data_IF_832479072065
#
_entry.id   IF_832479072065
#
_cell.length_a   1.000
_cell.length_b   1.000
_cell.length_c   1.000
_cell.angle_alpha   90.00
_cell.angle_beta   90.00
_cell.angle_gamma   90.00
#
_symmetry.space_group_name_H-M   'P 1'
#
loop_
_entity.id
_entity.type
_entity.pdbx_description
1 polymer ?
#
# COMPACT_ATOMS: atom_id res chain seq x y z
N UNK A 1 4.36 17.06 15.30
CA UNK A 1 5.74 17.20 14.29
C UNK A 1 6.73 16.20 14.23
N UNK A 2 6.87 15.39 15.49
CA UNK A 2 7.92 14.35 16.23
C UNK A 2 7.42 12.96 15.17
N UNK A 3 6.03 13.03 15.13
CA UNK A 3 5.32 11.67 14.13
C UNK A 3 5.44 11.40 12.83
N UNK A 4 6.03 12.60 11.85
CA UNK A 4 5.76 12.83 10.56
C UNK A 4 7.43 12.15 10.35
N UNK A 5 8.30 12.91 11.32
CA UNK A 5 10.10 12.42 10.91
C UNK A 5 10.09 11.32 10.92
N UNK A 6 9.23 10.41 11.89
CA UNK A 6 9.52 8.69 12.23
C UNK A 6 9.38 8.05 11.28
N UNK A 7 8.07 8.51 10.43
CA UNK A 7 7.66 7.52 9.51
C UNK A 7 8.50 7.82 8.06
N UNK A 8 9.65 9.02 7.63
CA UNK A 8 10.34 9.50 7.02
C UNK A 8 11.65 8.99 7.75
N UNK A 9 12.02 8.63 8.47
CA UNK A 9 13.01 7.65 8.81
C UNK A 9 13.46 6.43 8.47
N UNK A 10 14.51 6.52 7.21
CA UNK A 10 15.14 5.29 6.38
C UNK A 10 15.53 4.67 7.59
N UNK A 11 15.69 3.41 7.99
CA UNK A 11 16.99 2.65 9.06
C UNK A 11 17.86 3.43 8.84
N UNK A 12 18.79 4.00 9.98
CA UNK A 12 20.05 4.28 10.03
C UNK A 12 20.61 3.11 9.70
N UNK A 13 21.57 3.22 8.74
CA UNK A 13 22.61 1.86 8.37
C UNK A 13 23.40 1.65 9.46
N UNK A 14 23.61 0.56 10.30
CA UNK A 14 24.60 -0.07 11.29
C UNK A 14 26.14 0.05 10.58
N UNK A 15 26.81 0.31 11.73
CA UNK A 15 28.02 0.70 11.59
C UNK A 15 28.93 -0.44 11.02
N UNK A 16 29.43 -0.36 9.95
CA UNK A 16 30.62 -0.86 10.07
C UNK A 16 31.68 0.04 8.85
N UNK A 17 33.01 0.14 9.91
CA UNK A 17 33.98 1.17 9.54
C UNK A 17 35.02 -0.08 8.23
N UNK A 18 34.93 0.92 7.29
CA UNK A 18 36.09 0.68 5.94
C UNK A 18 35.64 2.35 5.45
N UNK A 19 37.14 3.20 5.39
CA UNK A 19 37.41 4.34 4.98
C UNK A 19 37.84 4.12 3.12
N UNK A 20 36.87 4.60 1.98
CA UNK A 20 37.66 5.49 1.27
C UNK A 20 36.54 6.25 0.47
N UNK A 21 37.52 7.13 0.42
CA UNK A 21 37.47 8.67 -0.31
C UNK A 21 36.66 8.37 -1.37
N UNK A 22 35.74 9.22 -2.09
CA UNK A 22 36.63 9.96 -3.55
C UNK A 22 34.89 11.15 -3.26
N UNK A 23 35.43 12.18 -4.07
CA UNK A 23 34.63 13.94 -4.16
C UNK A 23 34.00 14.75 -3.27
N UNK A 24 35.08 15.46 -2.57
CA UNK A 24 34.44 17.03 -2.23
C UNK A 24 33.73 17.90 -3.59
N UNK A 25 32.94 18.02 -2.95
CA UNK A 25 32.26 19.32 -3.60
C UNK A 25 32.42 20.65 -2.94
N UNK A 26 32.86 21.74 -3.37
CA UNK A 26 32.36 22.83 -2.54
C UNK A 26 31.15 23.59 -2.79
N UNK A 27 30.84 24.25 -1.60
CA UNK A 27 29.66 24.55 -1.13
C UNK A 27 29.18 25.94 -1.50
N UNK A 28 27.98 26.42 -1.10
CA UNK A 28 26.87 27.42 -1.47
C UNK A 28 27.53 28.84 -2.13
N UNK A 29 26.70 29.09 -2.56
CA UNK A 29 25.94 30.55 -2.89
C UNK A 29 24.70 30.93 -3.48
N UNK A 30 24.05 31.80 -3.23
CA UNK A 30 22.24 31.59 -3.42
C UNK A 30 21.96 32.87 -4.72
N UNK A 31 20.50 32.37 -4.68
CA UNK A 31 19.97 33.79 -5.49
C UNK A 31 19.81 33.74 -6.99
N UNK A 32 18.80 33.34 -7.38
CA UNK A 32 17.67 34.30 -8.61
C UNK A 32 16.47 33.84 -8.90
N UNK A 33 15.16 34.72 -8.58
CA UNK A 33 14.04 34.04 -9.27
C UNK A 33 14.18 34.53 -11.09
N UNK A 34 14.00 32.66 -11.60
CA UNK A 34 13.63 32.74 -12.90
C UNK A 34 12.89 31.74 -13.03
N UNK A 35 11.93 32.28 -14.15
CA UNK A 35 11.20 30.68 -14.88
C UNK A 35 12.22 29.34 -14.72
N UNK A 36 11.41 28.57 -14.11
CA UNK A 36 12.39 27.13 -13.68
C UNK A 36 11.89 26.23 -14.71
N UNK A 37 11.59 26.71 -15.54
CA UNK A 37 11.19 25.29 -17.07
C UNK A 37 12.41 24.37 -16.49
N UNK A 38 11.35 23.10 -15.52
CA UNK A 38 12.20 21.96 -15.09
C UNK A 38 12.85 21.52 -16.97
N UNK A 39 14.00 21.59 -16.42
CA UNK A 39 15.40 20.92 -18.04
C UNK A 39 14.73 19.17 -17.17
N UNK A 40 14.27 18.39 -18.02
CA UNK A 40 13.79 17.15 -18.29
C UNK A 40 14.72 16.18 -19.22
N UNK A 41 15.64 15.37 -18.42
CA UNK A 41 16.25 14.59 -19.28
C UNK A 41 15.26 13.75 -20.44
N UNK A 42 15.15 13.02 -21.23
CA UNK A 42 14.83 12.17 -22.27
C UNK A 42 14.02 10.90 -21.63
N UNK A 43 14.78 10.60 -20.62
CA UNK A 43 13.92 9.32 -20.07
C UNK A 43 13.08 9.97 -18.96
N UNK A 44 12.93 11.49 -18.32
CA UNK A 44 12.16 12.20 -17.66
C UNK A 44 10.91 11.90 -18.56
N UNK A 45 11.26 12.60 -19.88
CA UNK A 45 9.81 12.85 -20.68
C UNK A 45 9.35 12.05 -21.13
N UNK A 46 9.96 10.41 -21.42
CA UNK A 46 9.61 9.32 -21.62
C UNK A 46 8.44 8.95 -20.59
N UNK A 47 9.32 8.94 -19.04
CA UNK A 47 8.38 8.46 -18.12
C UNK A 47 6.93 9.02 -17.68
N UNK A 48 7.35 10.88 -17.99
CA UNK A 48 6.43 11.49 -17.84
C UNK A 48 4.87 11.11 -18.97
N UNK A 49 5.37 10.75 -20.22
CA UNK A 49 4.47 10.29 -21.29
C UNK A 49 3.75 9.21 -21.42
N UNK A 50 4.29 8.59 -20.60
CA UNK A 50 3.45 6.90 -20.44
C UNK A 50 2.96 7.36 -19.22
N UNK A 51 2.90 8.15 -17.90
CA UNK A 51 1.98 8.95 -17.45
C UNK A 51 0.67 8.88 -17.76
N UNK A 52 1.20 9.97 -18.84
CA UNK A 52 -0.30 10.75 -18.82
C UNK A 52 -1.21 9.55 -20.60
N UNK A 53 -0.26 8.98 -20.86
CA UNK A 53 -1.20 8.28 -22.26
C UNK A 53 -1.34 6.71 -20.98
N UNK A 54 -0.97 6.40 -20.46
CA UNK A 54 -1.38 5.02 -19.74
C UNK A 54 -1.36 4.87 -18.41
N UNK A 55 -0.20 5.32 -17.57
CA UNK A 55 -0.42 5.39 -16.10
C UNK A 55 -1.78 5.92 -15.44
N UNK A 56 -1.85 6.97 -15.88
CA UNK A 56 -3.12 7.51 -15.45
C UNK A 56 -4.28 7.49 -15.36
N UNK A 57 -3.99 6.57 -16.84
CA UNK A 57 -5.74 5.48 -17.18
C UNK A 57 -5.65 4.63 -16.06
N UNK A 58 -4.79 3.60 -15.73
CA UNK A 58 -4.83 2.45 -14.97
C UNK A 58 -4.98 2.71 -13.61
N UNK A 59 -4.83 3.55 -12.89
CA UNK A 59 -4.74 4.18 -11.97
C UNK A 59 -6.62 4.60 -11.48
N UNK A 60 -6.97 5.37 -12.72
CA UNK A 60 -8.39 5.67 -12.43
C UNK A 60 -9.40 4.54 -13.01
N UNK A 61 -10.29 4.37 -11.53
CA UNK A 61 -11.03 3.32 -11.16
C UNK A 61 -12.47 3.87 -11.64
N UNK A 62 -12.31 4.98 -11.29
CA UNK A 62 -14.12 5.71 -11.68
C UNK A 62 -13.52 6.84 -12.12
N UNK A 63 -14.98 7.53 -12.94
CA UNK A 63 -15.21 8.73 -13.45
C UNK A 63 -14.36 10.10 -12.76
N UNK A 64 -14.58 9.67 -10.96
CA UNK A 64 -14.31 10.89 -10.88
C UNK A 64 -12.78 10.88 -9.79
N UNK A 65 -12.40 9.80 -10.16
CA UNK A 65 -10.55 9.82 -10.28
C UNK A 65 -10.11 10.66 -11.53
N UNK A 66 -10.57 10.44 -12.70
CA UNK A 66 -9.99 10.93 -14.30
C UNK A 66 -9.75 12.62 -14.17
N UNK A 67 -10.34 13.39 -13.20
CA UNK A 67 -9.74 14.78 -13.32
C UNK A 67 -8.49 15.05 -12.18
N UNK A 68 -8.40 14.65 -11.03
CA UNK A 68 -7.52 14.29 -10.13
C UNK A 68 -6.21 13.70 -10.72
N UNK A 69 -6.41 12.47 -11.65
CA UNK A 69 -5.06 11.94 -12.36
C UNK A 69 -4.52 12.28 -13.54
N UNK A 70 -5.27 12.61 -14.17
CA UNK A 70 -5.30 12.92 -15.35
C UNK A 70 -4.97 14.94 -15.92
N UNK A 71 -5.26 15.35 -14.80
CA UNK A 71 -5.11 16.98 -14.90
C UNK A 71 -4.44 17.78 -13.66
N UNK A 72 -5.55 17.57 -13.04
CA UNK A 72 -4.62 18.08 -11.59
C UNK A 72 -3.86 17.67 -11.24
N UNK A 73 -3.08 16.58 -10.91
CA UNK A 73 -1.87 16.53 -10.14
C UNK A 73 -0.56 16.26 -11.38
N UNK A 74 -0.70 16.45 -12.31
CA UNK A 74 0.12 16.74 -13.56
C UNK A 74 0.20 17.87 -13.50
N UNK A 75 -0.60 19.04 -13.59
CA UNK A 75 -0.29 20.65 -13.75
C UNK A 75 0.01 20.89 -12.34
N UNK A 76 0.12 20.31 -10.77
CA UNK A 76 0.65 20.51 -9.96
C UNK A 76 2.52 20.10 -9.72
N UNK A 77 2.36 18.98 -9.89
CA UNK A 77 3.52 18.38 -10.35
C UNK A 77 4.77 19.46 -11.39
N UNK A 78 3.86 19.76 -12.60
CA UNK A 78 5.04 20.98 -13.59
C UNK A 78 5.57 22.14 -12.97
N UNK A 79 4.74 22.12 -11.56
CA UNK A 79 4.95 23.39 -10.83
C UNK A 79 5.76 23.10 -9.54
N UNK A 80 5.71 21.84 -9.16
CA UNK A 80 6.13 21.27 -8.04
C UNK A 80 7.26 19.92 -8.50
N UNK A 81 8.92 20.29 -8.24
CA UNK A 81 9.80 19.40 -8.19
C UNK A 81 9.40 18.41 -7.72
N UNK A 82 9.30 17.73 -6.07
CA UNK A 82 9.20 16.56 -5.15
C UNK A 82 7.85 16.49 -5.73
N UNK A 83 6.60 16.55 -6.38
CA UNK A 83 5.83 15.87 -6.94
C UNK A 83 5.47 15.38 -8.25
N UNK A 84 6.65 16.24 -9.22
CA UNK A 84 6.71 15.35 -10.28
C UNK A 84 8.19 14.13 -10.26
N UNK A 85 8.63 13.88 -9.02
CA UNK A 85 9.81 12.79 -8.85
C UNK A 85 8.43 11.57 -8.65
N UNK A 86 8.12 12.25 -7.90
CA UNK A 86 6.75 11.22 -7.70
C UNK A 86 5.80 10.49 -8.55
N UNK A 87 5.63 11.29 -9.44
CA UNK A 87 5.14 11.05 -10.65
C UNK A 87 5.41 10.18 -11.74
N UNK A 88 7.19 10.75 -11.91
CA UNK A 88 7.80 9.49 -12.42
C UNK A 88 8.59 8.35 -11.92
N UNK A 89 8.36 7.88 -10.45
CA UNK A 89 8.38 6.98 -9.83
C UNK A 89 7.13 6.04 -9.90
N UNK A 90 6.29 6.67 -9.68
CA UNK A 90 4.96 5.46 -10.35
C UNK A 90 4.77 5.61 -11.63
N UNK A 91 5.36 6.31 -12.50
CA UNK A 91 5.44 5.66 -14.07
C UNK A 91 6.44 5.01 -14.32
N UNK A 92 7.50 4.69 -13.57
CA UNK A 92 8.55 3.63 -14.36
C UNK A 92 7.96 2.31 -12.69
N UNK A 93 7.84 2.53 -11.93
CA UNK A 93 6.98 1.05 -11.45
C UNK A 93 5.95 0.67 -12.28
N UNK A 94 4.83 1.08 -12.79
CA UNK A 94 4.01 0.90 -13.28
C UNK A 94 4.78 0.28 -15.40
N UNK A 95 5.76 1.41 -15.76
CA UNK A 95 6.20 0.30 -16.71
C UNK A 95 7.20 -0.91 -16.40
N UNK A 96 7.44 -1.36 -14.80
CA UNK A 96 8.01 -2.47 -14.73
C UNK A 96 6.93 -3.24 -14.97
N UNK A 97 5.80 -3.08 -14.16
CA UNK A 97 5.04 -4.24 -14.16
C UNK A 97 4.07 -4.48 -15.68
N UNK A 98 4.41 -3.59 -16.74
CA UNK A 98 3.68 -3.51 -18.09
C UNK A 98 4.77 -4.78 -18.72
N UNK A 99 6.39 -4.76 -18.39
CA UNK A 99 7.32 -5.81 -18.67
C UNK A 99 6.57 -6.65 -18.20
N UNK A 100 6.28 -7.06 -17.06
CA UNK A 100 5.90 -7.89 -16.35
C UNK A 100 5.16 -8.70 -17.11
N UNK A 101 3.60 -7.92 -17.30
CA UNK A 101 2.57 -9.08 -17.76
C UNK A 101 2.61 -9.24 -18.66
N UNK A 102 3.43 -8.35 -19.71
CA UNK A 102 3.71 -8.67 -21.35
C UNK A 102 4.80 -9.61 -21.80
N UNK A 103 5.30 -10.23 -20.10
CA UNK A 103 6.46 -11.53 -20.45
C UNK A 103 4.81 -12.33 -19.86
N UNK A 104 4.35 -12.50 -18.67
CA UNK A 104 3.39 -13.51 -18.78
C UNK A 104 2.62 -14.20 -19.35
N UNK A 105 2.32 -13.69 -20.73
CA UNK A 105 1.50 -14.11 -21.93
C UNK A 105 2.33 -14.38 -22.38
N UNK A 106 3.37 -14.43 -22.97
CA UNK A 106 4.28 -15.58 -23.80
C UNK A 106 5.03 -16.45 -22.56
N UNK A 107 4.90 -17.67 -22.20
CA UNK A 107 5.10 -18.66 -21.31
C UNK A 107 6.72 -19.30 -21.78
N UNK A 108 7.25 -18.76 -21.85
CA UNK A 108 9.20 -18.88 -21.90
C UNK A 108 9.76 -17.42 -21.20
N UNK A 109 10.33 -17.53 -20.14
CA UNK A 109 11.61 -16.93 -19.28
C UNK A 109 11.73 -15.82 -20.09
N UNK A 110 11.52 -14.75 -19.05
CA UNK A 110 11.70 -13.44 -18.86
C UNK A 110 13.30 -13.34 -19.34
N UNK A 111 13.69 -12.56 -20.25
CA UNK A 111 15.54 -12.39 -20.90
C UNK A 111 16.31 -11.98 -19.61
N UNK A 112 16.81 -11.88 -19.88
CA UNK A 112 17.94 -11.37 -18.99
C UNK A 112 17.91 -10.01 -19.58
N UNK A 113 18.06 -10.03 -20.84
CA UNK A 113 17.43 -7.73 -20.77
C UNK A 113 16.66 -7.38 -20.73
N UNK A 114 15.07 -7.58 -20.12
CA UNK A 114 14.03 -7.70 -19.74
C UNK A 114 13.96 -7.68 -18.28
N UNK A 115 14.63 -8.35 -17.94
CA UNK A 115 15.13 -8.39 -16.24
C UNK A 115 16.01 -7.10 -16.03
N UNK A 116 16.91 -7.29 -16.72
CA UNK A 116 18.24 -5.79 -16.26
C UNK A 116 17.24 -4.63 -16.67
N UNK A 117 16.19 -4.40 -17.91
CA UNK A 117 15.45 -3.59 -18.04
C UNK A 117 14.95 -3.23 -16.42
N UNK A 118 14.11 -4.08 -15.98
CA UNK A 118 13.11 -3.97 -15.24
C UNK A 118 14.01 -3.17 -13.53
N UNK A 119 15.71 -3.73 -13.77
CA UNK A 119 15.89 -3.44 -12.02
C UNK A 119 16.51 -1.91 -12.80
N UNK A 120 17.04 -1.38 -13.84
CA UNK A 120 17.65 0.10 -14.01
C UNK A 120 16.30 0.72 -13.84
N UNK A 121 15.08 0.35 -14.36
CA UNK A 121 13.60 1.03 -13.84
C UNK A 121 13.27 1.09 -12.77
N UNK A 122 13.35 0.33 -11.77
CA UNK A 122 13.16 0.11 -10.25
C UNK A 122 14.27 1.26 -9.21
N UNK A 123 15.90 1.21 -9.76
CA UNK A 123 16.72 1.44 -9.42
C UNK A 123 15.93 3.25 -9.87
N UNK A 124 15.77 3.65 -11.56
CA UNK A 124 15.38 5.14 -11.34
C UNK A 124 14.49 5.39 -10.43
N UNK A 125 13.34 4.48 -10.20
CA UNK A 125 11.93 4.69 -9.29
C UNK A 125 12.53 4.87 -7.92
N UNK A 126 13.71 4.18 -7.33
CA UNK A 126 13.66 4.37 -6.26
C UNK A 126 14.77 5.78 -5.67
N UNK A 127 15.56 6.47 -6.85
CA UNK A 127 15.94 7.36 -6.65
C UNK A 127 14.94 8.37 -6.58
N UNK A 128 14.18 8.30 -7.60
CA UNK A 128 13.02 9.83 -7.83
C UNK A 128 12.28 9.36 -6.48
N UNK A 129 11.64 8.11 -5.73
CA UNK A 129 10.51 8.65 -4.66
C UNK A 129 11.52 8.62 -3.93
N UNK A 130 12.93 8.51 -3.50
CA UNK A 130 13.79 8.98 -2.57
C UNK A 130 14.55 10.57 -2.14
N UNK A 131 14.03 11.58 -3.51
CA UNK A 131 14.26 13.08 -4.14
C UNK A 131 12.89 13.17 -3.66
N UNK A 132 12.22 12.65 -4.49
CA UNK A 132 10.49 13.10 -4.04
C UNK A 132 10.26 13.63 -2.38
N UNK A 133 10.73 12.31 -1.62
CA UNK A 133 10.50 12.70 -0.04
C UNK A 133 11.41 13.61 0.61
N UNK A 134 12.60 13.67 0.18
CA UNK A 134 13.29 14.63 0.87
C UNK A 134 13.07 16.03 0.41
N UNK A 135 12.37 15.98 -0.71
CA UNK A 135 11.89 17.33 -0.99
C UNK A 135 10.27 17.76 -0.35
N UNK A 136 9.89 17.02 -0.41
CA UNK A 136 8.37 17.14 0.51
C UNK A 136 8.92 17.37 1.54
N UNK A 137 9.64 17.32 2.31
CA UNK A 137 10.01 17.59 3.80
C UNK A 137 10.18 19.23 3.56
N UNK A 138 10.79 19.33 3.27
CA UNK A 138 11.20 20.83 2.98
C UNK A 138 10.24 21.72 2.34
N UNK A 139 8.72 20.98 2.05
CA UNK A 139 7.97 22.00 1.69
C UNK A 139 6.51 21.66 2.56
N UNK A 140 6.59 20.79 3.39
CA UNK A 140 5.62 20.70 4.42
C UNK A 140 5.30 21.99 5.49
N UNK A 141 6.61 22.80 5.71
CA UNK A 141 6.26 23.80 6.47
C UNK A 141 5.28 24.94 5.46
N UNK A 142 5.42 25.25 4.15
CA UNK A 142 4.69 26.25 2.78
C UNK A 142 3.55 25.80 2.83
N UNK A 143 2.59 26.93 2.97
CA UNK A 143 1.07 26.71 3.21
C UNK A 143 0.67 26.97 1.85
N UNK A 144 1.26 27.51 0.77
CA UNK A 144 1.36 27.15 -1.00
C UNK A 144 1.39 25.71 -1.25
N UNK A 145 2.42 24.82 -0.56
CA UNK A 145 2.87 23.55 -1.40
C UNK A 145 1.97 22.84 -0.64
N UNK A 146 1.24 22.54 0.05
CA UNK A 146 -0.10 22.11 0.87
C UNK A 146 -0.25 21.05 0.00
N UNK A 147 -1.18 21.38 -1.18
CA UNK A 147 -1.58 20.79 -2.50
C UNK A 147 -0.38 19.61 -3.01
N UNK A 148 0.29 20.04 -3.05
CA UNK A 148 1.58 19.35 -3.56
C UNK A 148 2.04 18.05 -2.59
N UNK A 149 2.07 18.18 -1.06
CA UNK A 149 2.58 17.48 -0.23
C UNK A 149 1.21 16.81 -0.33
N UNK A 150 -0.35 16.72 -0.01
CA UNK A 150 -0.83 15.79 -0.12
C UNK A 150 -0.99 14.87 -1.67
N UNK A 151 -0.67 15.17 -2.39
CA UNK A 151 -0.82 14.80 -3.92
C UNK A 151 0.09 13.59 -4.25
N UNK A 152 1.35 14.57 -3.71
CA UNK A 152 2.98 13.70 -3.09
C UNK A 152 2.57 12.34 -2.80
N UNK A 153 1.08 12.61 -1.12
CA UNK A 153 1.41 11.18 -0.45
C UNK A 153 0.45 10.17 -0.97
N UNK A 154 -0.33 10.99 -1.47
CA UNK A 154 -1.11 9.64 -2.39
C UNK A 154 -0.77 9.07 -3.45
N UNK A 155 -0.01 9.45 -4.60
CA UNK A 155 0.75 8.77 -5.55
C UNK A 155 2.37 7.68 -4.75
N UNK A 156 2.76 8.60 -3.65
CA UNK A 156 3.47 7.24 -2.82
C UNK A 156 3.00 5.94 -2.45
N UNK A 157 1.74 6.43 -2.07
CA UNK A 157 0.73 4.93 -1.46
C UNK A 157 1.17 3.72 -2.51
N UNK A 158 0.46 4.43 -3.82
CA UNK A 158 0.31 3.71 -5.33
C UNK A 158 1.54 3.03 -5.15
N UNK A 159 2.47 4.08 -5.54
CA UNK A 159 3.78 3.44 -5.87
C UNK A 159 4.33 2.17 -4.78
N UNK A 160 4.22 2.70 -3.91
CA UNK A 160 4.72 1.85 -2.66
C UNK A 160 4.61 -0.16 -2.60
N UNK A 161 3.07 0.31 -3.07
CA UNK A 161 2.32 -1.61 -3.37
C UNK A 161 3.48 -1.88 -4.33
N UNK A 162 3.39 -1.50 -5.85
CA UNK A 162 3.69 -1.30 -7.23
C UNK A 162 5.49 -1.52 -6.89
N UNK A 163 5.70 -1.12 -5.80
CA UNK A 163 7.57 -0.94 -6.03
C UNK A 163 7.67 -2.39 -5.11
N UNK A 164 7.00 -2.47 -4.09
CA UNK A 164 6.81 -4.27 -3.39
C UNK A 164 6.42 -5.14 -4.20
N UNK A 165 5.46 -5.22 -4.51
CA UNK A 165 5.11 -6.17 -6.01
C UNK A 165 6.55 -6.47 -7.30
N UNK A 166 6.66 -5.33 -7.65
CA UNK A 166 7.97 -5.80 -8.57
C UNK A 166 9.11 -6.43 -7.79
N UNK A 167 9.78 -6.32 -6.31
CA UNK A 167 10.46 -6.84 -5.94
C UNK A 167 9.93 -8.12 -5.67
N UNK A 168 8.55 -8.50 -4.86
CA UNK A 168 8.25 -9.82 -4.93
C UNK A 168 8.23 -10.93 -6.77
N UNK A 169 8.20 -10.11 -7.69
CA UNK A 169 7.71 -10.56 -8.89
C UNK A 169 9.72 -11.14 -9.21
N UNK A 170 10.97 -10.47 -9.15
CA UNK A 170 12.07 -10.29 -9.34
C UNK A 170 12.79 -11.50 -7.95
N UNK A 171 12.53 -11.66 -6.88
CA UNK A 171 12.47 -12.30 -5.73
C UNK A 171 12.20 -13.93 -6.29
N UNK A 172 11.27 -14.28 -7.02
CA UNK A 172 10.44 -15.41 -7.17
C UNK A 172 11.32 -15.75 -9.12
N UNK A 173 11.16 -14.76 -9.73
CA UNK A 173 11.85 -15.01 -11.10
C UNK A 173 12.97 -15.62 -10.81
N UNK A 174 14.30 -14.88 -9.93
CA UNK A 174 15.62 -15.08 -9.70
C UNK A 174 15.51 -16.82 -9.37
N UNK A 175 14.88 -16.89 -8.11
CA UNK A 175 14.74 -18.35 -7.56
C UNK A 175 14.65 -19.27 -8.71
N UNK A 176 14.20 -18.96 -9.63
CA UNK A 176 13.99 -19.97 -10.89
C UNK A 176 15.20 -19.74 -11.92
N UNK A 177 15.30 -18.90 -12.09
CA UNK A 177 16.65 -18.41 -13.56
C UNK A 177 17.73 -18.09 -13.12
N UNK A 178 18.42 -17.79 -11.89
CA UNK A 178 19.56 -17.39 -11.52
C UNK A 178 19.90 -17.87 -10.40
N UNK A 179 21.51 -18.48 -9.98
CA UNK A 179 22.69 -19.36 -9.46
C UNK A 179 22.97 -17.75 -8.47
N UNK A 180 22.71 -16.60 -8.73
CA UNK A 180 22.68 -16.01 -7.72
C UNK A 180 22.08 -14.70 -7.34
N UNK A 181 21.56 -14.94 -5.68
CA UNK A 181 20.95 -13.91 -5.06
C UNK A 181 20.61 -12.70 -5.20
N UNK A 182 19.38 -12.12 -5.01
CA UNK A 182 19.40 -10.88 -5.49
C UNK A 182 20.15 -10.04 -4.21
N UNK A 183 20.97 -8.33 -4.47
CA UNK A 183 21.11 -7.79 -3.78
C UNK A 183 19.88 -7.30 -2.87
N UNK A 184 20.79 -7.44 -1.34
CA UNK A 184 19.57 -7.20 -0.43
C UNK A 184 18.33 -6.13 -0.44
N UNK A 185 19.12 -5.40 -1.34
CA UNK A 185 18.54 -3.86 -1.49
C UNK A 185 17.13 -3.90 -2.07
N UNK A 186 16.67 -4.85 -2.83
CA UNK A 186 16.07 -5.33 -4.02
C UNK A 186 15.11 -6.52 -3.52
N UNK A 187 15.02 -6.99 -1.89
CA UNK A 187 14.51 -7.96 -1.67
C UNK A 187 13.24 -7.52 -0.71
N UNK A 188 12.17 -8.22 -1.00
CA UNK A 188 10.90 -7.87 -0.41
C UNK A 188 11.42 -8.15 1.12
N UNK A 189 11.01 -6.64 1.77
CA UNK A 189 10.80 -6.55 3.39
C UNK A 189 9.27 -6.30 3.52
N UNK A 190 8.93 -7.79 4.56
CA UNK A 190 7.49 -8.12 4.83
C UNK A 190 7.07 -6.17 5.69
N UNK A 191 5.77 -5.69 4.93
CA UNK A 191 4.90 -5.42 5.89
C UNK A 191 5.62 -3.67 5.41
N UNK A 192 6.62 -3.51 4.94
CA UNK A 192 7.33 -1.94 4.32
C UNK A 192 5.88 -1.28 3.50
N UNK A 193 5.62 -2.24 2.73
CA UNK A 193 4.49 -1.65 1.94
C UNK A 193 3.04 -0.94 2.75
N UNK A 194 2.88 -1.95 3.89
CA UNK A 194 1.91 -1.29 4.99
C UNK A 194 1.95 0.05 5.68
N UNK A 195 3.13 0.60 5.40
CA UNK A 195 3.96 1.85 6.39
C UNK A 195 3.10 2.96 5.11
N UNK A 196 3.74 2.65 3.75
CA UNK A 196 3.50 3.51 2.70
C UNK A 196 1.75 3.58 2.73
N UNK A 197 0.91 2.81 3.08
CA UNK A 197 -0.61 3.37 2.70
C UNK A 197 -0.95 4.07 3.97
N UNK A 198 -0.09 3.93 5.41
CA UNK A 198 -0.62 5.04 6.48
C UNK A 198 -0.15 6.54 5.81
N UNK A 199 1.06 6.67 4.78
CA UNK A 199 1.72 8.15 4.68
C UNK A 199 -0.07 9.07 4.48
N UNK A 200 -0.83 8.71 3.33
CA UNK A 200 -1.52 9.88 3.02
C UNK A 200 -2.54 10.09 4.29
N UNK A 201 -3.28 9.48 5.13
CA UNK A 201 -3.71 9.67 6.94
C UNK A 201 -2.66 10.50 7.42
N UNK A 202 -1.49 10.03 7.56
CA UNK A 202 -0.63 10.86 8.70
C UNK A 202 -0.41 12.31 7.52
N UNK A 203 -0.45 12.46 6.56
CA UNK A 203 -0.24 13.92 5.97
C UNK A 203 -1.51 14.62 6.03
N UNK A 204 -2.78 14.29 5.87
CA UNK A 204 -4.03 14.71 6.00
C UNK A 204 -4.03 15.58 7.41
N UNK A 205 -3.81 14.52 8.90
CA UNK A 205 -4.20 14.62 10.30
C UNK A 205 -2.78 15.88 10.19
N UNK A 206 -1.39 15.31 9.39
CA UNK A 206 -0.57 16.19 10.49
C UNK A 206 -0.79 18.09 9.81
N UNK A 207 -1.03 18.06 8.31
CA UNK A 207 -1.62 19.40 8.08
C UNK A 207 -2.69 20.05 8.73
N UNK A 208 -3.68 19.28 8.98
CA UNK A 208 -4.93 19.93 10.02
C UNK A 208 -4.36 20.74 11.06
N UNK A 209 -3.68 19.58 12.06
CA UNK A 209 -2.93 20.56 13.37
C UNK A 209 -2.02 21.50 12.98
N UNK A 210 -1.88 21.94 12.06
CA UNK A 210 -1.31 23.24 11.43
C UNK A 210 -2.39 24.75 11.27
N UNK A 211 -3.76 24.60 11.46
CA UNK A 211 -4.61 25.41 11.01
C UNK A 211 -5.57 25.98 12.07
N UNK A 212 -4.72 25.81 13.52
CA UNK A 212 -5.25 26.52 14.72
C UNK A 212 -4.53 28.03 14.42
N UNK A 213 -4.50 28.42 13.38
CA UNK A 213 -4.67 30.19 13.31
C UNK A 213 -5.97 30.92 12.82
N UNK A 214 -6.02 31.76 13.22
CA UNK A 214 -7.16 32.60 12.93
C UNK A 214 -8.01 32.95 11.77
N UNK A 215 -7.55 32.15 10.81
CA UNK A 215 -8.33 32.51 9.45
C UNK A 215 -9.63 31.08 9.30
N UNK A 216 -10.80 31.94 9.04
CA UNK A 216 -12.20 31.24 8.74
C UNK A 216 -11.95 30.82 7.19
N UNK A 217 -12.28 30.05 6.59
CA UNK A 217 -12.03 29.17 5.51
C UNK A 217 -13.19 29.59 4.60
N UNK A 218 -13.03 30.33 3.41
CA UNK A 218 -14.29 30.95 2.81
C UNK A 218 -13.72 30.07 1.60
N UNK A 219 -15.59 29.11 1.17
CA UNK A 219 -15.30 27.74 0.60
C UNK A 219 -16.19 28.58 -1.11
N UNK A 220 -15.38 28.97 -1.69
CA UNK A 220 -15.26 29.05 -3.00
C UNK A 220 -15.64 28.07 -4.27
N UNK A 221 -16.98 27.35 -4.46
CA UNK A 221 -17.63 25.89 -4.99
C UNK A 221 -17.15 26.64 -6.16
N UNK A 222 -16.23 26.39 -7.21
CA UNK A 222 -16.02 26.31 -8.62
C UNK A 222 -16.71 24.40 -8.80
N UNK A 223 -18.30 25.10 -9.17
CA UNK A 223 -18.44 23.56 -10.47
C UNK A 223 -18.76 23.90 -11.64
N UNK A 224 -16.98 23.20 -12.12
CA UNK A 224 -17.18 22.90 -13.07
C UNK A 224 -17.35 21.45 -13.92
N UNK A 225 -18.62 21.57 -14.26
CA UNK A 225 -18.99 20.46 -15.12
C UNK A 225 -18.46 20.50 -16.33
N UNK A 226 -16.86 19.36 -16.31
CA UNK A 226 -16.07 18.55 -17.47
C UNK A 226 -17.20 17.57 -18.19
N UNK A 227 -18.10 18.08 -18.93
CA UNK A 227 -18.35 16.96 -19.80
C UNK A 227 -17.15 15.79 -20.78
N UNK A 228 -16.55 15.05 -20.11
CA UNK A 228 -15.26 14.29 -20.62
C UNK A 228 -16.24 13.15 -20.88
N UNK A 229 -15.89 12.69 -22.06
CA UNK A 229 -16.28 11.14 -23.06
C UNK A 229 -16.11 10.10 -22.18
N UNK A 230 -16.96 9.10 -21.35
CA UNK A 230 -16.77 8.29 -20.89
C UNK A 230 -15.78 7.12 -21.80
N UNK A 231 -14.71 7.10 -21.50
CA UNK A 231 -13.52 5.85 -21.74
C UNK A 231 -14.04 4.56 -20.94
N UNK A 232 -14.54 3.24 -21.45
CA UNK A 232 -14.71 2.22 -21.21
C UNK A 232 -13.53 2.34 -19.73
N UNK A 233 -14.27 2.33 -19.11
CA UNK A 233 -13.47 1.65 -17.23
C UNK A 233 -13.38 -0.13 -17.85
N UNK A 234 -11.52 -0.20 -17.94
CA UNK A 234 -11.32 -1.70 -17.96
C UNK A 234 -11.75 -2.43 -16.84
N UNK A 235 -12.31 -3.33 -16.89
CA UNK A 235 -13.03 -4.09 -16.00
C UNK A 235 -11.50 -4.97 -15.86
N UNK A 236 -10.75 -4.84 -14.58
CA UNK A 236 -9.76 -5.98 -14.54
C UNK A 236 -9.84 -7.24 -13.86
N UNK A 237 -9.58 -8.29 -14.80
CA UNK A 237 -9.76 -9.53 -14.39
C UNK A 237 -10.06 -10.15 -12.98
N UNK A 238 -9.87 -9.12 -12.22
CA UNK A 238 -10.05 -9.54 -10.90
C UNK A 238 -11.34 -10.04 -10.63
N UNK A 239 -12.38 -9.95 -11.13
CA UNK A 239 -13.82 -9.70 -10.51
C UNK A 239 -14.21 -11.39 -10.67
N UNK A 240 -13.77 -12.85 -11.05
CA UNK A 240 -14.03 -13.57 -10.84
C UNK A 240 -13.55 -14.28 -9.91
N UNK A 241 -11.92 -14.71 -10.22
CA UNK A 241 -11.44 -15.27 -8.31
C UNK A 241 -11.97 -14.06 -6.91
N UNK A 242 -12.22 -13.17 -6.96
CA UNK A 242 -12.67 -12.16 -6.00
C UNK A 242 -13.79 -12.92 -6.01
N UNK A 243 -15.02 -12.66 -6.52
CA UNK A 243 -15.81 -13.38 -5.90
C UNK A 243 -16.52 -14.77 -5.17
N UNK A 244 -15.69 -16.04 -5.61
CA UNK A 244 -15.72 -16.86 -4.40
C UNK A 244 -15.08 -16.96 -3.73
N UNK A 245 -13.65 -16.26 -3.46
CA UNK A 245 -12.93 -16.72 -2.23
C UNK A 245 -14.11 -15.66 -1.00
N UNK A 246 -14.48 -14.21 -1.84
CA UNK A 246 -14.92 -13.43 -1.23
C UNK A 246 -16.90 -14.10 -0.56
N UNK A 247 -17.43 -14.92 -1.12
CA UNK A 247 -18.03 -16.14 -0.43
C UNK A 247 -17.75 -16.70 0.80
N UNK A 248 -16.53 -17.50 0.78
CA UNK A 248 -16.35 -18.19 1.63
C UNK A 248 -15.63 -17.45 2.59
N UNK A 249 -15.09 -16.35 2.44
CA UNK A 249 -14.89 -15.39 3.54
C UNK A 249 -15.99 -14.92 4.77
N UNK A 250 -17.43 -14.47 3.95
CA UNK A 250 -18.95 -14.34 4.53
C UNK A 250 -19.02 -14.97 5.16
N UNK A 251 -18.72 -16.44 4.78
CA UNK A 251 -19.73 -17.82 5.58
C UNK A 251 -18.67 -18.03 6.58
N UNK A 252 -17.48 -17.87 6.40
CA UNK A 252 -16.31 -18.74 7.76
C UNK A 252 -15.91 -17.22 8.29
N UNK A 253 -16.38 -15.60 8.71
CA UNK A 253 -15.73 -15.07 8.74
C UNK A 253 -16.42 -14.78 10.38
N UNK A 254 -16.95 -15.57 10.58
CA UNK A 254 -17.90 -14.84 12.24
C UNK A 254 -17.31 -15.96 13.54
N UNK A 255 -17.14 -17.32 12.61
CA UNK A 255 -16.50 -18.35 13.55
C UNK A 255 -14.45 -18.50 13.96
N UNK A 256 -14.64 -17.61 12.75
CA UNK A 256 -12.61 -17.32 12.74
C UNK A 256 -12.27 -15.70 13.22
N UNK A 257 -13.45 -14.74 13.90
CA UNK A 257 -13.51 -13.78 14.60
C UNK A 257 -13.61 -14.10 16.23
N UNK A 258 -14.57 -15.14 16.35
CA UNK A 258 -14.92 -15.67 17.63
C UNK A 258 -13.38 -15.98 18.13
N UNK A 259 -12.89 -17.06 17.17
CA UNK A 259 -11.63 -17.77 17.54
C UNK A 259 -10.50 -17.05 18.03
N UNK A 260 -10.44 -16.00 16.70
CA UNK A 260 -9.54 -14.75 17.21
C UNK A 260 -9.81 -13.98 18.52
N UNK A 261 -11.22 -13.52 18.59
CA UNK A 261 -11.76 -12.96 19.95
C UNK A 261 -11.24 -14.33 21.06
N UNK A 262 -11.56 -15.05 21.27
CA UNK A 262 -11.11 -16.11 22.08
C UNK A 262 -9.41 -16.07 23.12
N UNK A 263 -8.85 -15.78 21.96
CA UNK A 263 -7.30 -15.89 21.97
C UNK A 263 -7.20 -14.77 22.09
N UNK A 264 -7.81 -13.31 21.76
CA UNK A 264 -6.96 -11.99 22.44
C UNK A 264 -7.66 -11.44 23.79
N UNK A 265 -8.63 -12.29 24.29
CA UNK A 265 -9.38 -12.50 25.65
C UNK A 265 -8.01 -13.24 26.56
N UNK A 266 -7.72 -14.58 25.97
CA UNK A 266 -6.63 -14.66 27.16
C UNK A 266 -5.24 -14.11 27.08
N UNK A 267 -4.90 -13.75 26.01
CA UNK A 267 -3.51 -13.01 26.39
C UNK A 267 -3.73 -11.73 27.45
N UNK A 268 -5.14 -10.94 26.77
CA UNK A 268 -5.52 -9.82 27.46
C UNK A 268 -5.87 -10.27 29.48
N UNK A 269 -6.24 -11.45 29.35
CA UNK A 269 -6.15 -12.26 31.32
C UNK A 269 -4.84 -12.72 31.54
N UNK A 270 -4.17 -13.50 30.95
CA UNK A 270 -3.04 -13.57 31.20
C UNK A 270 -1.65 -12.48 31.42
N UNK A 271 -1.81 -11.93 30.33
CA UNK A 271 -0.95 -10.62 30.37
C UNK A 271 -1.33 -9.30 29.85
N UNK A 272 -2.07 -8.49 30.90
CA UNK A 272 -2.65 -7.29 30.44
C UNK A 272 -1.92 -5.95 30.41
N UNK A 273 -0.78 -6.21 29.51
CA UNK A 273 -0.18 -5.26 29.30
C UNK A 273 -0.45 -4.21 27.77
N UNK A 274 0.54 -3.14 27.72
CA UNK A 274 0.19 -2.01 26.50
C UNK A 274 0.63 -3.09 25.55
N UNK A 275 0.64 -4.27 25.06
CA UNK A 275 0.72 -4.90 23.37
C UNK A 275 -0.30 -5.19 23.76
N UNK A 276 -0.79 -6.33 24.69
CA UNK A 276 -1.95 -6.58 24.46
C UNK A 276 -3.31 -5.67 24.41
N UNK A 277 -3.23 -4.27 24.48
CA UNK A 277 -4.75 -3.62 24.58
C UNK A 277 -4.33 -3.45 23.73
N UNK A 278 -2.87 -2.79 22.71
CA UNK A 278 -2.64 -2.74 21.55
C UNK A 278 -3.48 -3.46 20.23
N UNK A 279 -3.34 -4.90 20.16
CA UNK A 279 -3.82 -5.84 19.66
C UNK A 279 -5.26 -6.08 19.56
N UNK A 280 -5.69 -5.36 21.32
CA UNK A 280 -7.57 -5.90 21.11
C UNK A 280 -7.84 -4.27 20.48
N UNK A 281 -7.53 -3.34 20.62
CA UNK A 281 -7.66 -1.66 19.36
C UNK A 281 -7.76 -2.55 18.04
N UNK A 282 -6.70 -3.31 17.56
CA UNK A 282 -6.48 -3.59 16.11
C UNK A 282 -7.40 -4.14 15.49
N UNK A 283 -7.71 -5.93 16.71
CA UNK A 283 -8.85 -6.85 17.07
C UNK A 283 -10.40 -6.00 16.16
N UNK A 284 -10.44 -5.18 16.90
CA UNK A 284 -11.55 -4.12 17.25
C UNK A 284 -11.64 -3.47 15.49
N UNK A 285 -10.92 -3.01 15.12
CA UNK A 285 -10.84 -2.17 13.88
C UNK A 285 -10.92 -3.14 12.50
N UNK A 286 -10.28 -4.43 12.85
CA UNK A 286 -10.51 -5.50 11.97
C UNK A 286 -12.42 -6.15 11.73
N UNK A 287 -12.89 -6.38 12.96
CA UNK A 287 -13.95 -6.61 12.90
C UNK A 287 -14.54 -5.07 12.57
N UNK A 288 -14.55 -4.03 12.38
CA UNK A 288 -15.70 -2.51 12.15
C UNK A 288 -15.30 -3.31 10.72
N UNK A 289 -14.09 -3.58 9.95
CA UNK A 289 -13.75 -3.78 8.83
C UNK A 289 -14.61 -4.39 7.84
N UNK A 290 -14.63 -5.68 8.46
CA UNK A 290 -15.52 -6.71 8.09
C UNK A 290 -16.42 -6.28 7.88
N UNK A 291 -17.02 -6.22 8.98
CA UNK A 291 -18.80 -5.63 8.96
C UNK A 291 -18.93 -4.26 8.20
N UNK A 292 -17.96 -3.60 7.40
CA UNK A 292 -18.37 -3.25 6.16
C UNK A 292 -18.25 -3.36 5.25
N UNK A 293 -17.64 -4.71 5.07
CA UNK A 293 -16.54 -5.43 3.41
C UNK A 293 -17.94 -6.34 2.97
N UNK A 294 -18.27 -6.59 4.72
CA UNK A 294 -19.75 -7.97 4.41
C UNK A 294 -21.23 -7.26 4.25
N UNK A 295 -21.49 -5.95 4.75
CA UNK A 295 -22.73 -5.40 5.01
C UNK A 295 -23.48 -5.11 3.43
N UNK A 296 -22.05 -5.32 2.63
CA UNK A 296 -23.06 -4.91 0.70
C UNK A 296 -23.72 -6.32 0.72
N UNK A 297 -24.73 -6.74 0.96
CA UNK A 297 -25.77 -7.75 0.22
C UNK A 297 -26.98 -6.48 -0.57
N UNK A 298 -26.17 -5.72 -1.34
CA UNK A 298 -27.28 -5.10 -2.53
C UNK A 298 -25.88 -5.61 -3.59
N UNK A 299 -26.78 -6.35 -4.54
CA UNK A 299 -25.62 -7.31 -5.85
C UNK A 299 -25.31 -6.08 -6.38
N UNK A 300 -24.08 -6.72 -6.49
CA UNK A 300 -23.20 -6.17 -7.90
C UNK A 300 -23.80 -5.06 -8.76
N UNK A 301 -23.78 -3.66 -8.56
CA UNK A 301 -24.49 -2.56 -9.71
C UNK A 301 -23.16 -2.61 -10.56
N UNK A 302 -22.76 -3.50 -11.57
CA UNK A 302 -21.95 -3.39 -12.68
C UNK A 302 -22.80 -2.60 -13.71
N UNK A 303 -24.37 -2.55 -13.59
CA UNK A 303 -25.48 -1.73 -14.45
C UNK A 303 -25.76 -0.93 -14.23
N UNK A 304 -25.84 -0.55 -12.89
CA UNK A 304 -26.93 0.62 -12.88
C UNK A 304 -26.42 1.76 -11.99
N UNK A 305 -25.87 2.73 -12.85
CA UNK A 305 -25.98 4.37 -12.85
C UNK A 305 -26.84 5.28 -11.32
N UNK A 306 -26.87 5.01 -11.05
CA UNK A 306 -28.11 5.81 -9.96
C UNK A 306 -27.07 7.10 -9.83
N UNK A 307 -27.66 8.31 -10.70
CA UNK A 307 -27.27 9.60 -10.07
C UNK A 307 -27.76 10.07 -8.77
N UNK A 308 -26.87 9.53 -8.03
CA UNK A 308 -27.32 9.61 -6.10
C UNK A 308 -26.38 10.72 -6.50
N UNK A 309 -27.29 12.14 -6.18
CA UNK A 309 -26.47 13.04 -5.65
C UNK A 309 -26.07 12.95 -4.33
N UNK A 310 -24.87 13.31 -3.40
CA UNK A 310 -24.57 13.17 -2.89
C UNK A 310 -24.89 14.77 -2.18
N UNK A 311 -25.52 14.50 -1.39
CA UNK A 311 -25.92 15.98 -0.15
C UNK A 311 -24.58 16.07 -0.12
N UNK A 312 -24.11 17.50 0.09
CA UNK A 312 -23.15 17.83 0.97
C UNK A 312 -23.10 18.64 2.04
N UNK A 313 -22.66 17.70 3.30
CA UNK A 313 -23.09 18.59 4.63
C UNK A 313 -22.67 16.94 5.77
N UNK A 314 -21.58 16.66 5.73
CA UNK A 314 -21.05 16.56 7.00
C UNK A 314 -19.68 16.74 6.73
N UNK A 315 -19.29 17.59 7.25
CA UNK A 315 -17.92 18.27 7.43
C UNK A 315 -16.49 17.15 7.58
N UNK A 316 -16.38 16.64 6.52
CA UNK A 316 -14.95 15.49 6.12
C UNK A 316 -13.69 16.05 6.99
N UNK A 317 -12.71 15.56 7.67
CA UNK A 317 -11.90 16.35 8.69
C UNK A 317 -11.06 17.18 7.94
N UNK A 318 -10.96 16.68 5.90
CA UNK A 318 -10.21 16.92 5.13
C UNK A 318 -10.68 18.23 4.75
N UNK A 319 -11.87 18.76 4.25
CA UNK A 319 -12.37 20.07 4.66
C UNK A 319 -11.59 21.62 5.22
N UNK A 320 -11.20 20.87 6.66
CA UNK A 320 -10.38 22.12 6.82
C UNK A 320 -8.97 22.47 6.46
N UNK A 321 -8.69 21.75 5.70
CA UNK A 321 -7.44 22.39 5.12
C UNK A 321 -7.07 22.74 4.36
N UNK A 322 -7.12 24.38 4.48
CA UNK A 322 -6.75 25.71 3.71
C UNK A 322 -5.82 25.43 2.65
N UNK A 323 -6.34 25.96 1.49
CA UNK A 323 -5.37 26.18 0.27
C UNK A 323 -5.10 24.85 -0.64
N UNK A 324 -5.78 23.77 -0.23
CA UNK A 324 -6.05 22.83 -0.84
C UNK A 324 -7.19 22.81 -2.17
N UNK A 325 -6.73 22.62 -3.29
CA UNK A 325 -8.11 22.46 -3.99
C UNK A 325 -9.58 21.71 -3.84
N UNK A 326 -10.56 21.75 -4.31
CA UNK A 326 -11.80 20.73 -4.04
C UNK A 326 -11.56 19.82 -4.34
N UNK A 327 -11.17 19.23 -6.04
CA UNK A 327 -10.87 17.89 -5.97
C UNK A 327 -10.17 17.19 -5.89
N UNK A 328 -8.65 17.76 -5.03
CA UNK A 328 -7.67 17.14 -3.92
C UNK A 328 -8.59 16.69 -2.97
N UNK A 329 -8.92 17.31 -2.11
CA UNK A 329 -10.14 17.13 -1.17
C UNK A 329 -11.14 15.97 -1.25
N UNK A 330 -11.47 15.79 -2.54
CA UNK A 330 -12.57 14.54 -2.80
C UNK A 330 -11.57 13.46 -3.42
N UNK A 331 -10.62 13.63 -3.52
CA UNK A 331 -9.59 12.56 -4.14
C UNK A 331 -9.21 11.86 -2.98
N UNK A 332 -8.38 12.95 -1.96
CA UNK A 332 -8.28 12.17 -0.91
C UNK A 332 -8.96 11.50 0.66
N UNK A 333 -10.78 12.33 0.03
CA UNK A 333 -11.38 11.80 1.37
C UNK A 333 -11.74 10.16 0.87
N UNK A 334 -11.84 9.98 -0.95
CA UNK A 334 -12.08 8.99 -1.41
C UNK A 334 -10.62 8.40 -0.94
N UNK A 335 -9.23 8.03 -1.03
CA UNK A 335 -8.17 7.16 -1.19
C UNK A 335 -8.43 7.02 0.52
N UNK A 336 -8.56 7.87 1.48
CA UNK A 336 -8.61 7.57 2.72
C UNK A 336 -9.83 6.66 3.28
N UNK A 337 -10.69 6.80 2.48
CA UNK A 337 -12.25 5.57 3.12
C UNK A 337 -12.83 6.89 3.97
N UNK A 338 -12.57 7.87 3.56
CA UNK A 338 -13.63 9.09 4.44
C UNK A 338 -15.33 9.23 3.32
N UNK A 339 -15.08 8.66 2.15
CA UNK A 339 -15.83 9.15 1.26
C UNK A 339 -16.35 7.62 0.65
N UNK A 340 -17.82 7.75 0.39
CA UNK A 340 -17.98 6.07 -0.06
C UNK A 340 -17.67 6.60 -1.43
N UNK A 341 -17.32 5.40 -2.37
CA UNK A 341 -16.75 5.20 -3.44
C UNK A 341 -17.73 3.81 -4.58
N UNK A 342 -18.21 3.50 -5.13
CA UNK A 342 -18.83 2.24 -5.74
C UNK A 342 -17.88 0.97 -5.98
N UNK A 343 -16.71 1.57 -6.89
CA UNK A 343 -15.91 0.76 -7.45
C UNK A 343 -14.50 0.07 -6.54
N UNK A 344 -14.10 0.95 -5.54
CA UNK A 344 -12.85 1.48 -4.96
C UNK A 344 -13.60 0.70 -3.48
N UNK A 345 -14.76 0.55 -3.54
CA UNK A 345 -15.61 0.40 -1.61
C UNK A 345 -13.98 -1.03 -1.09
N UNK A 346 -14.34 -2.19 -1.98
CA UNK A 346 -13.55 -3.48 -0.80
C UNK A 346 -11.93 -2.63 -1.10
N UNK A 347 -11.46 -2.10 -2.00
CA UNK A 347 -9.81 -1.69 -1.82
C UNK A 347 -9.50 -0.92 -1.00
N UNK A 348 -9.99 0.02 -0.88
CA UNK A 348 -10.07 1.25 0.11
C UNK A 348 -10.68 0.71 1.68
N UNK A 349 -11.63 -0.31 1.57
CA UNK A 349 -12.13 -0.88 2.82
C UNK A 349 -10.81 -1.55 3.20
N UNK A 350 -10.36 -2.63 2.59
CA UNK A 350 -9.51 -3.26 3.21
C UNK A 350 -7.63 -2.70 3.54
N UNK A 351 -7.96 -2.02 2.68
CA UNK A 351 -6.44 -1.32 3.41
C UNK A 351 -7.00 0.42 4.55
N UNK A 352 -8.33 0.25 4.56
CA UNK A 352 -8.33 1.52 6.04
C UNK A 352 -7.54 0.62 7.40
N UNK A 353 -7.52 -0.47 7.78
CA UNK A 353 -7.32 -1.24 8.10
C UNK A 353 -5.88 -0.34 8.82
N UNK A 354 -4.64 0.47 7.89
CA UNK A 354 -3.85 0.41 8.06
C UNK A 354 -3.74 1.98 8.92
N UNK A 355 -5.01 2.60 8.70
CA UNK A 355 -5.12 3.53 9.14
C UNK A 355 -5.90 3.90 10.54
N UNK A 356 -6.84 3.00 11.06
CA UNK A 356 -7.64 2.91 11.89
C UNK A 356 -6.37 2.03 13.10
N UNK A 357 -5.60 0.86 12.60
CA UNK A 357 -4.90 -0.03 13.61
C UNK A 357 -3.98 1.29 14.27
N UNK A 358 -3.71 1.70 15.59
CA UNK A 358 -2.51 1.66 16.29
C UNK A 358 -1.27 2.23 15.70
N UNK A 359 -0.42 2.98 16.03
CA UNK A 359 1.35 3.25 15.33
C UNK A 359 1.59 2.24 16.47
N UNK A 360 1.29 1.81 17.74
CA UNK A 360 2.32 0.85 18.24
C UNK A 360 1.92 -0.43 17.63
N UNK A 361 0.86 -0.80 17.35
CA UNK A 361 0.32 -2.47 16.72
C UNK A 361 1.55 -2.70 15.51
N UNK A 362 1.47 -1.30 14.46
CA UNK A 362 2.75 -1.39 13.44
C UNK A 362 3.93 -2.14 13.91
N UNK A 363 4.31 -0.97 15.04
CA UNK A 363 5.43 -1.33 15.65
C UNK A 363 5.91 -2.31 16.47
N UNK A 364 4.90 -3.22 16.85
CA UNK A 364 5.08 -4.36 17.60
C UNK A 364 5.01 -5.55 15.81
N UNK A 365 3.31 -5.32 14.86
CA UNK A 365 4.62 -6.22 14.22
C UNK A 365 5.27 -6.05 13.90
N UNK A 366 6.74 -5.01 13.66
CA UNK A 366 7.34 -4.62 12.99
C UNK A 366 8.78 -5.50 13.87
N UNK A 367 8.50 -5.67 14.83
CA UNK A 367 9.41 -6.04 16.21
C UNK A 367 9.13 -7.07 15.85
N UNK A 368 7.90 -7.95 15.79
CA UNK A 368 7.71 -9.32 15.92
C UNK A 368 8.62 -10.08 15.12
N UNK A 369 8.70 -9.01 13.40
CA UNK A 369 8.91 -9.64 12.34
C UNK A 369 10.38 -9.75 12.31
N UNK A 370 10.75 -8.77 12.69
CA UNK A 370 12.14 -8.47 13.39
C UNK A 370 12.83 -9.66 14.47
N UNK A 371 12.36 -9.98 15.41
CA UNK A 371 12.62 -11.24 16.62
C UNK A 371 12.51 -12.35 15.91
N UNK A 372 12.13 -12.80 14.73
CA UNK A 372 11.70 -14.05 13.98
C UNK A 372 12.73 -14.10 12.92
N UNK A 373 13.13 -13.31 12.42
CA UNK A 373 14.20 -13.04 11.41
C UNK A 373 15.60 -12.96 11.97
N UNK A 374 15.28 -12.81 13.57
CA UNK A 374 16.96 -12.89 14.11
C UNK A 374 17.70 -14.11 14.24
N UNK A 375 19.03 -14.21 13.66
CA UNK A 375 19.59 -15.51 14.03
C UNK A 375 19.77 -16.21 15.25
N UNK A 376 19.46 -17.20 15.58
CA UNK A 376 19.45 -18.01 16.75
C UNK A 376 20.87 -17.30 17.99
N UNK A 377 20.69 -16.37 18.04
CA UNK A 377 21.70 -16.08 19.29
C UNK A 377 21.22 -17.01 20.67
N UNK A 378 22.21 -17.93 20.79
CA UNK A 378 22.04 -19.02 22.27
C UNK A 378 22.08 -18.16 23.20
N UNK A 379 21.42 -18.93 24.23
CA UNK A 379 21.61 -18.40 25.40
C UNK A 379 22.00 -17.01 26.17
N UNK A 380 21.17 -16.34 26.80
CA UNK A 380 21.08 -15.79 28.21
C UNK A 380 19.34 -16.14 28.74
N UNK A 381 18.88 -17.03 29.69
CA UNK A 381 18.51 -16.21 31.31
C UNK A 381 17.11 -15.65 31.04
N UNK A 382 16.09 -16.34 31.26
CA UNK A 382 14.82 -16.02 32.34
C UNK A 382 13.98 -14.70 32.32
N UNK A 383 13.69 -13.93 30.99
CA UNK A 383 12.62 -13.67 30.62
C UNK A 383 11.91 -13.56 29.54
N UNK A 384 12.01 -14.66 28.87
CA UNK A 384 11.43 -15.41 27.93
C UNK A 384 10.22 -15.72 27.96
N UNK A 385 9.05 -15.53 28.76
CA UNK A 385 8.04 -16.04 28.55
C UNK A 385 6.84 -14.98 28.58
N UNK A 386 7.14 -14.25 29.10
CA UNK A 386 6.31 -12.81 29.57
C UNK A 386 6.20 -12.11 28.45
N UNK A 387 6.40 -11.86 27.07
CA UNK A 387 6.02 -11.02 25.78
C UNK A 387 5.67 -11.85 24.91
N UNK A 388 5.54 -12.78 24.51
CA UNK A 388 5.66 -13.80 23.22
C UNK A 388 4.24 -13.89 22.80
N UNK A 389 3.44 -14.21 23.59
CA UNK A 389 1.70 -13.94 23.15
C UNK A 389 1.14 -12.93 22.96
N UNK A 390 1.88 -11.70 23.08
CA UNK A 390 0.84 -10.12 22.79
C UNK A 390 1.82 -10.09 20.92
N UNK A 391 3.45 -10.49 20.80
CA UNK A 391 3.26 -10.54 19.85
C UNK A 391 2.96 -11.56 18.66
N UNK A 392 2.38 -12.71 19.12
CA UNK A 392 1.96 -14.07 18.60
C UNK A 392 0.47 -13.36 18.01
N UNK A 393 -0.52 -13.04 18.90
CA UNK A 393 -1.57 -12.26 19.12
C UNK A 393 -1.76 -10.90 17.62
N UNK A 394 -0.42 -10.59 17.58
CA UNK A 394 -0.16 -9.21 16.76
C UNK A 394 0.05 -10.03 15.44
N UNK A 395 0.62 -11.20 15.19
CA UNK A 395 1.01 -12.24 14.05
C UNK A 395 -0.42 -12.43 13.28
N UNK A 396 -1.16 -13.04 14.50
CA UNK A 396 -2.27 -13.30 14.14
C UNK A 396 -3.31 -12.64 13.86
N UNK A 397 -3.63 -11.18 14.04
CA UNK A 397 -4.55 -10.17 13.40
C UNK A 397 -4.11 -10.02 11.77
N UNK A 398 -2.93 -9.93 12.26
CA UNK A 398 -2.04 -9.52 10.55
C UNK A 398 -2.18 -10.42 9.48
N UNK A 399 -2.09 -11.77 10.32
CA UNK A 399 -2.50 -12.49 9.00
C UNK A 399 -4.02 -12.74 8.51
N UNK A 400 -5.26 -13.04 9.54
CA UNK A 400 -6.46 -12.52 8.94
C UNK A 400 -6.98 -11.30 8.22
N UNK A 401 -6.07 -9.89 8.53
CA UNK A 401 -6.11 -8.72 7.67
C UNK A 401 -5.53 -9.21 6.20
N UNK A 402 -4.27 -9.94 5.87
CA UNK A 402 -3.91 -10.23 4.87
C UNK A 402 -4.64 -11.19 3.94
N UNK A 403 -5.32 -12.50 4.47
CA UNK A 403 -6.64 -12.84 3.92
C UNK A 403 -7.66 -11.89 3.14
N UNK A 404 -7.82 -10.71 3.85
CA UNK A 404 -8.77 -9.58 3.09
C UNK A 404 -8.15 -9.00 2.05
N UNK A 405 -6.34 -8.62 1.90
CA UNK A 405 -5.60 -8.23 1.27
C UNK A 405 -5.74 -9.04 -0.65
N UNK A 406 -5.54 -10.68 -0.09
CA UNK A 406 -6.16 -11.59 -0.77
C UNK A 406 -7.43 -11.19 -1.82
N UNK A 407 -8.65 -10.43 -1.36
CA UNK A 407 -9.55 -10.01 -2.21
C UNK A 407 -9.05 -9.17 -3.71
N UNK A 408 -8.02 -8.43 -3.25
CA UNK A 408 -7.06 -7.55 -3.93
C UNK A 408 -6.20 -7.84 -4.66
N UNK A 409 -6.03 -8.94 -5.35
CA UNK A 409 -5.34 -9.94 -6.29
C UNK A 409 -5.56 -9.55 -7.74
N UNK A 410 -5.43 -8.74 -8.63
CA UNK A 410 -4.78 -8.46 -9.95
C UNK A 410 -5.21 -7.17 -10.02
N UNK A 411 -5.29 -6.26 -8.81
CA UNK A 411 -4.73 -5.27 -8.88
C UNK A 411 -3.10 -5.06 -9.17
N UNK A 412 -2.85 -3.91 -10.27
CA UNK A 412 -1.43 -3.92 -10.99
C UNK A 412 -0.49 -3.48 -10.37
N UNK A 413 -0.55 -3.15 -9.28
CA UNK A 413 -0.01 -2.30 -7.94
C UNK A 413 -0.18 -3.14 -6.61
N UNK A 414 -0.71 -4.08 -6.34
CA UNK A 414 -0.71 -4.96 -5.26
C UNK A 414 -0.45 -6.58 -5.44
N UNK A 415 -1.24 -6.71 -6.97
CA UNK A 415 -0.80 -8.08 -7.32
C UNK A 415 -0.69 -9.57 -6.69
N UNK A 416 0.30 -10.08 -6.05
CA UNK A 416 0.11 -11.21 -5.27
C UNK A 416 0.80 -11.03 -3.80
N UNK A 417 1.05 -9.89 -3.76
CA UNK A 417 1.05 -8.77 -2.45
C UNK A 417 0.50 -10.02 -0.84
N UNK A 418 -0.72 -9.68 -0.87
CA UNK A 418 -1.35 -10.68 0.33
C UNK A 418 -1.22 -12.21 0.84
N UNK A 419 -1.44 -12.91 -0.33
CA UNK A 419 -1.49 -14.61 -0.56
C UNK A 419 0.56 -14.64 0.13
N UNK A 420 1.39 -13.72 -0.86
CA UNK A 420 2.73 -14.23 -0.74
C UNK A 420 3.33 -14.02 0.84
N UNK A 421 2.90 -12.79 1.28
CA UNK A 421 3.02 -12.04 2.58
C UNK A 421 2.56 -13.20 3.74
N UNK A 422 1.24 -14.04 3.02
CA UNK A 422 0.61 -14.77 4.59
C UNK A 422 1.79 -15.93 4.19
N UNK A 423 1.78 -16.17 3.00
CA UNK A 423 2.59 -18.02 2.97
C UNK A 423 4.28 -17.31 4.30
N UNK A 424 4.41 -16.68 4.32
CA UNK A 424 5.66 -16.06 5.33
C UNK A 424 5.57 -15.89 6.51
N UNK A 425 4.08 -15.50 6.67
CA UNK A 425 3.77 -15.13 7.80
C UNK A 425 3.46 -16.93 8.55
N UNK A 426 2.78 -17.55 7.79
CA UNK A 426 2.55 -19.21 8.27
C UNK A 426 3.55 -19.71 8.46
N UNK A 427 4.81 -19.96 7.45
CA UNK A 427 6.29 -20.52 7.75
C UNK A 427 6.79 -20.10 8.63
N UNK A 428 6.13 -19.02 9.32
CA UNK A 428 6.99 -18.19 10.49
C UNK A 428 6.33 -19.22 11.73
N UNK A 429 5.51 -18.71 11.65
CA UNK A 429 4.55 -19.32 13.00
C UNK A 429 4.87 -20.99 13.28
N UNK A 430 4.55 -21.66 11.98
CA UNK A 430 5.08 -23.01 11.82
C UNK A 430 6.33 -23.23 12.68
N UNK A 431 7.43 -22.32 11.77
CA UNK A 431 9.05 -22.65 11.93
C UNK A 431 9.37 -22.31 13.67
N UNK A 432 9.16 -21.05 13.98
CA UNK A 432 9.50 -20.76 15.29
C UNK A 432 8.84 -21.83 16.73
N UNK A 433 7.73 -22.61 16.25
CA UNK A 433 7.12 -23.63 17.35
C UNK A 433 6.25 -22.55 17.94
N UNK A 434 5.59 -21.16 17.45
CA UNK A 434 4.51 -20.18 17.87
C UNK A 434 3.50 -20.70 17.88
N UNK A 435 3.10 -21.77 17.23
CA UNK A 435 1.85 -22.60 16.09
C UNK A 435 1.40 -23.83 17.73
N UNK A 436 2.07 -23.84 18.61
CA UNK A 436 1.39 -25.15 19.21
C UNK A 436 0.55 -24.91 20.33
N UNK A 437 0.38 -22.93 20.35
CA UNK A 437 -0.71 -22.55 21.26
C UNK A 437 -1.92 -22.28 20.56
N UNK A 438 -1.47 -21.71 19.22
CA UNK A 438 -2.29 -20.89 18.30
C UNK A 438 -2.82 -21.86 17.05
N UNK A 439 -2.29 -23.11 16.68
CA UNK A 439 -2.61 -24.25 16.20
C UNK A 439 -3.03 -25.39 16.61
N UNK A 440 -4.35 -25.69 17.83
CA UNK A 440 -4.58 -27.12 18.05
C UNK A 440 -4.75 -28.39 17.32
N UNK A 441 -4.74 -28.34 16.05
CA UNK A 441 -4.65 -29.26 14.96
C UNK A 441 -4.12 -28.48 13.54
N UNK A 442 -3.58 -29.28 12.49
CA UNK A 442 -3.16 -29.44 11.15
C UNK A 442 -4.34 -29.28 10.42
N UNK A 443 -4.40 -27.84 10.06
CA UNK A 443 -5.98 -27.19 9.25
C UNK A 443 -6.72 -26.46 10.19
N UNK A 444 -6.88 -25.80 11.07
CA UNK A 444 -7.74 -25.23 11.91
C UNK A 444 -7.25 -23.65 11.83
N UNK A 445 -6.19 -23.18 11.23
CA UNK A 445 -6.39 -21.66 11.36
C UNK A 445 -6.86 -21.21 10.23
N UNK A 446 -7.46 -20.34 10.51
CA UNK A 446 -8.51 -19.79 9.24
C UNK A 446 -7.26 -19.10 8.09
N UNK A 447 -6.51 -18.02 8.69
CA UNK A 447 -5.71 -17.64 7.12
C UNK A 447 -4.95 -18.97 6.53
N UNK A 448 -4.57 -19.81 7.12
CA UNK A 448 -3.71 -21.10 6.43
C UNK A 448 -5.10 -20.98 5.11
N UNK A 449 -5.98 -22.15 6.21
CA UNK A 449 -7.42 -22.60 5.62
C UNK A 449 -7.28 -21.43 4.16
N UNK A 450 -7.40 -20.24 4.10
CA UNK A 450 -8.11 -19.63 2.92
C UNK A 450 -7.12 -19.35 2.05
N UNK A 451 -5.74 -19.15 2.15
CA UNK A 451 -4.47 -19.51 1.59
C UNK A 451 -5.14 -20.67 0.31
N UNK A 452 -5.01 -21.87 1.24
CA UNK A 452 -5.28 -23.19 0.47
C UNK A 452 -6.33 -22.84 -0.19
N UNK A 453 -7.57 -22.48 -0.16
CA UNK A 453 -9.03 -22.30 -0.86
C UNK A 453 -8.81 -21.58 -1.91
N UNK A 454 -7.93 -20.44 -1.86
CA UNK A 454 -7.21 -19.74 -3.08
C UNK A 454 -6.53 -20.22 -3.89
N UNK A 455 -5.30 -20.88 -3.57
CA UNK A 455 -4.51 -21.74 -4.24
C UNK A 455 -5.27 -22.65 -5.13
N UNK A 456 -5.66 -23.60 -4.64
CA UNK A 456 -6.49 -24.83 -5.07
C UNK A 456 -7.88 -24.32 -6.50
N UNK A 457 -8.13 -22.84 -6.06
CA UNK A 457 -9.54 -22.37 -6.89
C UNK A 457 -8.22 -22.07 -8.32
N UNK A 458 -7.13 -21.26 -8.09
CA UNK A 458 -6.35 -20.96 -8.87
C UNK A 458 -5.78 -21.62 -9.88
N UNK A 459 -5.10 -23.23 -9.50
CA UNK A 459 -5.24 -24.34 -9.89
C UNK A 459 -6.03 -24.53 -10.71
N UNK A 460 -7.02 -24.64 -10.70
CA UNK A 460 -8.34 -24.98 -10.92
C UNK A 460 -8.82 -24.24 -12.15
N UNK A 461 -8.69 -23.12 -12.51
CA UNK A 461 -8.96 -22.14 -12.93
C UNK A 461 -8.01 -21.87 -14.45
N UNK A 462 -6.71 -22.40 -13.96
CA UNK A 462 -5.55 -22.47 -14.81
C UNK A 462 -5.38 -23.94 -15.88
N UNK A 463 -6.32 -24.76 -15.03
CA UNK A 463 -6.38 -26.07 -15.76
C UNK A 463 -7.18 -26.22 -17.10
N UNK A 464 -8.15 -24.99 -16.77
CA UNK A 464 -9.52 -25.10 -18.02
C UNK A 464 -9.17 -24.63 -18.82
N UNK A 465 -8.00 -23.64 -19.19
CA UNK A 465 -7.61 -23.39 -20.49
C UNK A 465 -7.47 -24.23 -22.08
N UNK A 466 -7.46 -25.81 -21.69
CA UNK A 466 -6.51 -26.60 -22.23
C UNK A 466 -7.27 -27.57 -23.07
N UNK A 467 -8.81 -27.39 -23.46
CA UNK A 467 -9.63 -28.39 -23.22
C UNK A 467 -10.43 -28.04 -24.57
N UNK A 468 -10.15 -26.76 -25.35
CA UNK A 468 -10.93 -26.50 -26.40
C UNK A 468 -10.18 -26.39 -27.97
N UNK A 469 -9.08 -27.33 -28.27
CA UNK A 469 -8.45 -27.24 -29.78
C UNK A 469 -8.65 -29.05 -29.96
N UNK A 470 -9.44 -29.96 -29.79
CA UNK A 470 -9.42 -31.19 -30.75
C UNK A 470 -10.55 -30.92 -32.01
#
# INVERSE_FOLDING_TARGET
MASITRACSASSPLSSRSKSRLYAGPGFAASTTGDMAITMSDVEAKLLDHYLTHTCHIISFDEQDHLPLHVGIPELAMRCRPLMDSVLALAAACECCDIIDGATGNVKTLGVEQTDRILELLTFSERRHGDSLRGVQSLISDPDSRASVLANAALITIYGSASHQIRLWLFKATRRCRSDPLPYIYRPYLVQWIYLFKSVYLACNGLQDTVYGPDTPTSTILSHSSQVEPLPIIVQPSTITSHSLFEVMVTTWDHALESLSARAELVLTAEPSSHAHTCSQALRALDSLAAQLFSVNDPLPFMTMRKDSVSPLDVSPLAQISRVPSWLHMYLARATCQAPSIPLRRTRTVMAFVNRVPADYLTLVETSLNYINAPELDDVGSSKSQSTSSYQLAMDILAHWLVFVMLLDGLWWIGETGPWELELVISVVRTKDWGADLIEEEGEWWPEEMLMIRDTRQRMSSGTRNWDLD
#
